data_IF_310971736435
#
_entry.id   IF_310971736435
#
_cell.length_a   1.000
_cell.length_b   1.000
_cell.length_c   1.000
_cell.angle_alpha   90.00
_cell.angle_beta   90.00
_cell.angle_gamma   90.00
#
_symmetry.space_group_name_H-M   'P 1'
#
loop_
_entity.id
_entity.type
_entity.pdbx_description
1 polymer ?
#
# COMPACT_ATOMS: atom_id res chain seq x y z
N UNK A 1 14.28 13.57 -7.47
CA UNK A 1 13.65 13.61 -6.36
C UNK A 1 12.03 13.57 -6.94
N UNK A 2 11.00 12.93 -6.79
CA UNK A 2 9.41 12.49 -6.28
C UNK A 2 8.65 13.86 -6.70
N UNK A 3 7.90 13.95 -8.04
CA UNK A 3 6.95 15.29 -7.76
C UNK A 3 5.82 14.98 -7.52
N UNK A 4 5.21 15.73 -6.36
CA UNK A 4 4.08 16.12 -5.85
C UNK A 4 3.25 17.29 -6.81
N UNK A 5 2.26 16.68 -6.51
CA UNK A 5 1.30 17.43 -7.66
C UNK A 5 -0.40 17.39 -6.84
N UNK A 6 -1.15 18.11 -7.10
CA UNK A 6 -2.57 17.99 -6.46
C UNK A 6 -3.27 17.03 -6.94
N UNK A 7 -3.20 16.88 -8.16
CA UNK A 7 -4.01 15.67 -9.20
C UNK A 7 -2.92 14.87 -10.11
N UNK A 8 -3.18 13.63 -10.21
CA UNK A 8 -2.02 13.08 -11.40
C UNK A 8 -3.00 12.96 -12.52
N UNK A 9 -2.24 13.58 -13.33
CA UNK A 9 -2.54 13.18 -14.74
C UNK A 9 -2.97 11.99 -15.66
N UNK A 10 -4.51 12.02 -15.92
CA UNK A 10 -5.14 10.98 -16.70
C UNK A 10 -4.44 10.37 -17.94
N UNK A 11 -4.23 9.06 -17.91
CA UNK A 11 -3.65 8.36 -19.52
C UNK A 11 -5.16 8.55 -20.17
N UNK A 12 -4.33 9.16 -21.58
CA UNK A 12 -5.27 9.03 -22.78
C UNK A 12 -4.90 7.85 -23.23
N UNK A 13 -6.86 8.09 -24.20
CA UNK A 13 -7.24 6.16 -24.91
C UNK A 13 -6.44 5.76 -25.84
N UNK A 14 -5.46 6.50 -26.46
CA UNK A 14 -4.43 6.59 -27.53
C UNK A 14 -3.34 5.81 -26.59
N UNK A 15 -2.78 5.60 -25.58
CA UNK A 15 -1.75 5.11 -24.89
C UNK A 15 -2.51 4.15 -24.30
N UNK A 16 -3.75 3.52 -23.39
CA UNK A 16 -4.59 2.76 -23.01
C UNK A 16 -4.24 2.14 -24.42
N UNK A 17 -4.52 2.19 -25.39
CA UNK A 17 -4.47 0.87 -26.25
C UNK A 17 -3.33 0.29 -26.71
N UNK A 18 -2.43 1.67 -26.72
CA UNK A 18 -0.86 1.09 -27.37
C UNK A 18 -0.25 0.46 -25.59
N UNK A 19 -1.18 0.49 -24.71
CA UNK A 19 -0.06 -0.47 -23.75
C UNK A 19 -0.75 -2.21 -23.53
N UNK A 20 -2.40 -2.04 -23.97
CA UNK A 20 -3.03 -3.09 -23.93
C UNK A 20 -2.33 -4.00 -25.15
N UNK A 21 -2.30 -3.22 -26.69
CA UNK A 21 -1.26 -4.00 -27.72
C UNK A 21 0.15 -4.06 -27.54
N UNK A 22 0.57 -3.91 -26.73
CA UNK A 22 2.43 -4.21 -26.50
C UNK A 22 2.69 -5.19 -26.48
N UNK A 23 3.70 -5.71 -26.67
CA UNK A 23 4.44 -6.82 -26.11
C UNK A 23 4.62 -6.83 -24.64
N UNK A 24 4.25 -8.28 -24.19
CA UNK A 24 4.55 -8.27 -22.74
C UNK A 24 5.41 -8.99 -22.81
N UNK A 25 6.28 -8.25 -22.70
CA UNK A 25 8.15 -8.29 -21.75
C UNK A 25 8.44 -6.69 -21.22
N UNK A 26 9.59 -7.28 -20.20
CA UNK A 26 10.49 -5.72 -19.41
C UNK A 26 10.82 -4.25 -20.19
N UNK A 27 10.97 -4.59 -21.65
CA UNK A 27 11.33 -4.13 -22.47
C UNK A 27 10.29 -2.96 -22.88
N UNK A 28 9.37 -3.37 -23.35
CA UNK A 28 7.92 -2.50 -23.45
C UNK A 28 7.13 -1.95 -22.20
N UNK A 29 7.28 -2.50 -20.97
CA UNK A 29 6.67 -2.12 -19.92
C UNK A 29 8.14 -0.94 -19.68
N UNK A 30 9.04 -1.11 -19.16
CA UNK A 30 10.07 0.18 -19.13
C UNK A 30 9.63 1.18 -19.91
N UNK A 31 9.33 0.95 -21.31
CA UNK A 31 9.25 1.93 -21.68
C UNK A 31 7.84 2.66 -21.72
N UNK A 32 6.75 1.94 -21.87
CA UNK A 32 5.18 2.42 -21.65
C UNK A 32 5.34 2.96 -20.16
N UNK A 33 6.12 2.64 -18.82
CA UNK A 33 5.76 3.33 -17.90
C UNK A 33 6.80 4.68 -17.89
N UNK A 34 7.52 5.00 -18.50
CA UNK A 34 8.25 6.24 -18.76
C UNK A 34 7.28 6.86 -19.37
N UNK A 35 6.16 6.64 -20.34
CA UNK A 35 4.91 7.47 -20.75
C UNK A 35 4.30 7.60 -20.05
N UNK A 36 3.93 7.67 -19.25
CA UNK A 36 3.09 7.44 -17.66
C UNK A 36 3.21 8.24 -16.55
N UNK A 37 3.57 9.82 -16.75
CA UNK A 37 3.68 10.58 -15.29
C UNK A 37 3.73 10.50 -14.09
N UNK A 38 2.10 9.88 -13.76
CA UNK A 38 1.65 9.38 -12.69
C UNK A 38 2.67 8.17 -12.20
N UNK A 39 3.10 7.66 -12.74
CA UNK A 39 3.78 6.11 -12.54
C UNK A 39 5.14 6.76 -11.19
N UNK A 40 5.54 8.28 -11.51
CA UNK A 40 6.74 8.50 -11.33
C UNK A 40 6.91 10.07 -10.33
N UNK A 41 5.65 10.37 -10.11
CA UNK A 41 4.83 11.46 -8.90
C UNK A 41 3.59 10.60 -7.90
N UNK A 42 3.65 11.81 -6.93
CA UNK A 42 2.85 11.44 -5.93
C UNK A 42 1.46 12.26 -5.94
N UNK A 43 0.47 11.85 -5.20
CA UNK A 43 -0.21 13.30 -5.71
C UNK A 43 -0.78 13.50 -3.58
N UNK A 44 -0.82 14.56 -3.47
CA UNK A 44 -0.63 15.33 -2.37
C UNK A 44 -2.76 15.93 -1.83
N UNK A 45 -2.89 15.73 -0.90
CA UNK A 45 -4.40 16.64 -0.44
C UNK A 45 -4.81 16.45 0.77
N UNK A 46 -6.05 17.08 1.28
CA UNK A 46 -6.52 16.39 2.95
C UNK A 46 -5.99 18.20 3.22
N UNK A 47 -6.09 18.19 4.99
CA UNK A 47 -6.24 18.60 5.37
C UNK A 47 -5.47 18.21 6.90
N UNK A 48 -4.29 18.82 7.44
CA UNK A 48 -4.34 17.99 8.72
C UNK A 48 -4.51 18.98 9.78
N UNK A 49 -4.65 18.11 10.83
CA UNK A 49 -5.39 19.20 12.05
C UNK A 49 -4.20 19.17 12.81
N UNK A 50 -2.89 18.85 13.05
CA UNK A 50 -2.07 19.02 14.21
C UNK A 50 -0.83 19.71 13.18
N UNK A 51 0.06 20.43 13.79
CA UNK A 51 1.52 20.87 13.26
C UNK A 51 2.71 20.02 13.63
N UNK A 52 2.56 19.16 14.48
CA UNK A 52 3.21 17.53 15.24
C UNK A 52 2.60 16.64 15.42
N UNK A 53 3.18 15.35 15.57
CA UNK A 53 2.39 14.52 15.92
C UNK A 53 3.43 14.62 17.58
N UNK A 54 2.79 13.63 18.69
CA UNK A 54 2.96 13.78 19.82
C UNK A 54 4.16 13.00 19.83
N UNK A 55 4.67 11.89 21.23
CA UNK A 55 6.27 11.43 21.26
C UNK A 55 6.09 10.06 21.08
N UNK A 56 4.60 9.35 21.32
CA UNK A 56 3.96 7.87 21.25
C UNK A 56 2.60 8.42 20.40
N UNK A 57 3.38 7.48 18.69
CA UNK A 57 2.67 7.76 17.66
C UNK A 57 1.24 6.48 17.45
N UNK A 58 0.19 6.81 17.24
CA UNK A 58 -0.35 5.97 17.02
C UNK A 58 -0.54 5.40 15.10
N UNK A 59 -0.27 4.35 14.87
CA UNK A 59 -0.22 3.77 13.13
C UNK A 59 -1.27 3.01 12.94
N UNK A 60 -2.06 2.99 12.10
CA UNK A 60 -2.32 1.95 11.45
C UNK A 60 -1.95 1.38 10.13
N UNK A 61 -1.81 0.22 10.17
CA UNK A 61 -1.29 -0.19 8.66
C UNK A 61 -2.17 -1.05 7.89
N UNK A 62 -3.01 -1.05 7.12
CA UNK A 62 -3.75 -1.69 6.36
C UNK A 62 -3.89 -2.13 4.45
N UNK A 63 -4.30 -2.97 4.16
CA UNK A 63 -4.51 -3.35 3.01
C UNK A 63 -5.99 -3.55 3.01
N UNK A 64 -6.77 -2.22 2.11
CA UNK A 64 -7.94 -2.42 2.17
C UNK A 64 -8.92 -2.35 0.81
N UNK A 65 -8.49 -3.99 0.39
CA UNK A 65 -8.88 -4.38 -1.11
C UNK A 65 -10.03 -3.37 -1.29
N UNK A 66 -8.82 -2.24 -2.57
CA UNK A 66 -9.47 -1.51 -3.56
C UNK A 66 -10.30 -0.11 -2.66
N UNK A 67 -10.60 -0.40 -0.93
CA UNK A 67 -11.49 0.60 -0.47
C UNK A 67 -12.83 0.58 -0.72
N UNK A 68 -14.05 -0.77 -0.85
CA UNK A 68 -14.84 -0.10 -1.47
C UNK A 68 -15.90 0.81 -0.82
N UNK A 69 -15.68 1.05 0.77
CA UNK A 69 -16.77 1.31 1.59
C UNK A 69 -15.52 2.95 2.46
N UNK A 70 -14.62 3.95 2.02
CA UNK A 70 -14.09 4.42 2.28
C UNK A 70 -14.23 4.92 4.09
N UNK A 71 -15.89 5.56 3.97
CA UNK A 71 -15.59 6.46 4.80
C UNK A 71 -16.35 5.45 6.08
N UNK A 72 -16.48 3.97 6.25
CA UNK A 72 -17.04 2.88 6.59
C UNK A 72 -15.70 2.53 7.40
N UNK A 73 -14.65 2.33 6.11
CA UNK A 73 -13.44 2.09 6.49
C UNK A 73 -12.81 2.85 7.16
N UNK A 74 -13.00 3.92 7.42
CA UNK A 74 -12.43 5.21 7.96
C UNK A 74 -13.20 5.56 9.58
N UNK A 75 -14.42 4.97 9.47
CA UNK A 75 -14.94 5.51 10.88
C UNK A 75 -14.24 4.08 11.69
N UNK A 76 -14.40 2.74 11.28
CA UNK A 76 -13.87 1.36 12.03
C UNK A 76 -12.61 2.02 12.50
N UNK A 77 -11.65 2.42 11.79
CA UNK A 77 -10.70 2.58 12.42
C UNK A 77 -10.10 3.97 13.56
N UNK A 78 -11.25 4.60 13.36
CA UNK A 78 -11.33 5.79 14.21
C UNK A 78 -11.18 5.66 15.93
N UNK A 79 -11.54 4.70 16.43
CA UNK A 79 -11.44 4.22 17.56
C UNK A 79 -10.04 4.34 18.02
N UNK A 80 -9.30 4.39 17.27
CA UNK A 80 -7.92 3.48 17.53
C UNK A 80 -6.87 5.15 17.93
N UNK A 81 -8.18 6.20 17.16
CA UNK A 81 -7.17 7.28 17.43
C UNK A 81 -5.88 7.52 16.30
N UNK A 82 -5.72 7.14 15.39
CA UNK A 82 -4.90 6.71 14.04
C UNK A 82 -4.18 8.31 14.31
N UNK A 83 -2.77 8.49 14.02
CA UNK A 83 -2.23 9.40 13.93
C UNK A 83 -1.37 9.15 12.55
N UNK A 84 -1.72 8.41 12.15
CA UNK A 84 -0.70 7.85 11.05
C UNK A 84 -1.29 6.80 10.69
N UNK A 85 -2.01 6.62 8.83
CA UNK A 85 -2.49 5.33 8.37
C UNK A 85 -1.49 4.97 7.03
N UNK A 86 -1.38 3.69 6.52
CA UNK A 86 -0.01 3.53 6.19
C UNK A 86 -1.25 2.19 5.20
N UNK A 87 -2.10 2.99 3.79
CA UNK A 87 -2.55 2.14 2.99
C UNK A 87 -1.78 1.17 1.82
N UNK A 88 -1.94 0.03 1.52
CA UNK A 88 -2.48 -0.73 0.26
C UNK A 88 -3.60 -1.14 -0.34
N UNK A 89 -3.71 -0.99 -1.66
CA UNK A 89 -5.12 -1.42 -2.72
C UNK A 89 -6.28 0.10 -2.22
N UNK A 90 -5.77 0.99 -2.86
CA UNK A 90 -6.54 1.89 -2.59
C UNK A 90 -6.65 2.09 -4.23
N UNK A 91 -7.83 2.85 -4.26
CA UNK A 91 -8.56 3.27 -5.68
C UNK A 91 -8.87 4.44 -5.97
N UNK A 92 -8.50 5.04 -7.38
CA UNK A 92 -8.58 6.20 -7.79
C UNK A 92 -9.07 6.56 -9.02
N UNK A 93 -10.58 6.64 -9.28
CA UNK A 93 -11.13 6.45 -10.93
C UNK A 93 -11.19 5.57 -11.09
N UNK A 94 -11.35 4.14 -10.25
CA UNK A 94 -12.32 2.70 -10.63
C UNK A 94 -13.61 3.11 -11.17
N UNK A 95 -14.47 2.24 -11.60
CA UNK A 95 -15.53 2.03 -11.59
C UNK A 95 -15.98 0.78 -10.26
N UNK A 96 -15.27 0.33 -10.00
CA UNK A 96 -15.48 -0.73 -9.12
C UNK A 96 -15.41 0.07 -7.39
N UNK A 97 -15.37 1.27 -7.26
CA UNK A 97 -15.41 2.45 -6.13
C UNK A 97 -16.16 3.28 -6.71
N UNK A 98 -17.54 3.81 -7.67
CA UNK A 98 -17.87 4.71 -7.88
C UNK A 98 -17.17 5.63 -8.60
N UNK A 99 -16.09 5.15 -9.19
CA UNK A 99 -14.91 6.88 -9.69
C UNK A 99 -14.26 7.39 -8.69
N UNK A 100 -14.23 6.89 -7.18
CA UNK A 100 -13.99 8.21 -6.48
C UNK A 100 -12.42 7.90 -6.26
N UNK A 101 -11.73 8.59 -5.43
CA UNK A 101 -10.41 8.77 -4.99
C UNK A 101 -10.41 8.44 -3.53
N UNK A 102 -10.64 6.86 -3.28
CA UNK A 102 -10.77 6.58 -1.83
C UNK A 102 -9.83 6.78 -0.89
N UNK A 103 -8.83 7.06 -1.44
CA UNK A 103 -7.47 7.82 -0.08
C UNK A 103 -8.54 9.34 0.16
N UNK A 104 -8.47 9.81 -0.48
CA UNK A 104 -9.02 11.67 -0.40
C UNK A 104 -10.60 11.61 0.38
N UNK A 105 -11.61 10.15 0.33
CA UNK A 105 -12.48 10.00 0.93
C UNK A 105 -12.05 9.40 2.31
N UNK A 106 -11.35 8.42 2.74
CA UNK A 106 -10.68 8.32 3.63
C UNK A 106 -10.34 9.33 5.05
N UNK A 107 -9.15 10.04 4.23
CA UNK A 107 -8.50 11.54 4.57
C UNK A 107 -9.41 12.32 5.24
N UNK A 108 -10.66 12.54 4.59
CA UNK A 108 -11.13 13.73 4.80
C UNK A 108 -12.77 13.17 5.70
N UNK A 109 -12.59 11.96 6.18
CA UNK A 109 -13.23 11.22 6.99
C UNK A 109 -12.76 11.08 8.24
N UNK A 110 -11.20 10.78 8.14
CA UNK A 110 -10.38 11.24 9.54
C UNK A 110 -9.97 12.15 10.12
N UNK A 111 -10.04 13.73 9.18
CA UNK A 111 -9.18 15.17 9.34
C UNK A 111 -7.90 14.86 8.88
N UNK A 112 -7.11 14.28 8.14
CA UNK A 112 -5.71 14.14 7.87
C UNK A 112 -5.49 14.60 6.57
N UNK A 113 -4.43 14.76 6.13
CA UNK A 113 -3.62 14.89 4.80
C UNK A 113 -3.25 13.67 4.40
N UNK A 114 -3.32 13.83 3.34
CA UNK A 114 -2.65 12.44 2.32
C UNK A 114 -1.87 12.69 1.20
N UNK A 115 -1.02 11.63 1.25
CA UNK A 115 -0.24 11.38 0.17
C UNK A 115 -0.62 9.94 -0.86
N UNK A 116 -0.80 10.31 -2.25
CA UNK A 116 -1.32 8.49 -2.79
C UNK A 116 -0.23 8.42 -4.02
N UNK A 117 0.31 7.42 -4.13
CA UNK A 117 1.02 6.81 -5.40
C UNK A 117 0.70 6.22 -6.19
N UNK A 118 0.59 5.37 -7.71
CA UNK A 118 0.06 4.86 -8.19
C UNK A 118 0.94 3.44 -8.62
N UNK A 119 0.31 2.50 -7.66
CA UNK A 119 0.94 1.57 -7.90
C UNK A 119 0.90 0.59 -9.49
N UNK A 120 -0.42 0.99 -10.17
CA UNK A 120 -1.20 0.11 -10.93
C UNK A 120 -2.06 1.40 -11.71
N UNK A 121 -1.75 1.34 -13.28
CA UNK A 121 -2.74 1.45 -14.25
C UNK A 121 -3.40 0.37 -14.90
N UNK A 122 -4.88 0.12 -13.92
CA UNK A 122 -5.48 -0.73 -14.32
C UNK A 122 -6.37 -0.81 -15.81
N UNK A 123 -6.31 -1.57 -16.82
CA UNK A 123 -7.24 -1.06 -17.87
C UNK A 123 -8.64 -1.90 -18.31
N UNK A 124 -9.12 -2.17 -17.48
CA UNK A 124 -10.67 -3.36 -17.12
C UNK A 124 -10.90 -3.20 -16.01
N UNK A 125 -12.23 -4.11 -15.85
CA UNK A 125 -13.36 -3.62 -14.61
C UNK A 125 -12.97 -4.84 -13.77
N UNK A 126 -11.83 -5.48 -13.72
CA UNK A 126 -11.67 -6.69 -12.84
C UNK A 126 -12.36 -7.88 -13.22
N UNK A 127 -12.13 -9.12 -11.96
CA UNK A 127 -12.96 -10.09 -11.82
C UNK A 127 -15.00 -10.35 -11.81
N UNK A 128 -15.31 -11.40 -12.04
CA UNK A 128 -16.93 -10.74 -12.16
C UNK A 128 -17.01 -10.11 -10.23
N UNK A 129 -16.65 -10.55 -8.93
CA UNK A 129 -16.71 -10.56 -7.71
C UNK A 129 -16.38 -8.60 -8.03
N UNK A 130 -15.37 -8.05 -8.26
CA UNK A 130 -15.24 -6.65 -8.63
C UNK A 130 -16.11 -6.13 -9.47
N UNK A 131 -16.64 -6.65 -10.63
CA UNK A 131 -17.49 -6.25 -11.32
C UNK A 131 -19.12 -6.09 -10.90
N UNK A 132 -19.28 -6.99 -9.94
CA UNK A 132 -20.55 -6.89 -9.05
C UNK A 132 -20.94 -5.23 -8.37
N UNK A 133 -19.08 -4.30 -7.97
CA UNK A 133 -19.42 -3.19 -7.59
C UNK A 133 -19.12 -2.19 -8.40
N UNK A 134 -19.14 -2.25 -9.87
CA UNK A 134 -19.04 -1.15 -10.83
C UNK A 134 -20.42 -0.69 -10.88
N UNK A 135 -20.23 0.60 -11.08
CA UNK A 135 -21.49 1.93 -11.31
C UNK A 135 -21.32 2.08 -12.68
N UNK A 136 -20.14 1.91 -13.42
CA UNK A 136 -19.73 2.38 -14.77
C UNK A 136 -19.22 0.91 -15.57
N UNK A 137 -19.48 1.32 -17.24
CA UNK A 137 -18.19 0.20 -17.55
C UNK A 137 -17.00 0.92 -18.34
N UNK A 138 -16.40 1.77 -17.40
CA UNK A 138 -14.98 2.31 -17.84
C UNK A 138 -14.40 2.67 -16.53
N UNK A 139 -13.49 2.76 -16.40
CA UNK A 139 -12.33 3.27 -15.76
C UNK A 139 -12.14 4.94 -15.57
N UNK A 140 -12.23 5.78 -14.90
CA UNK A 140 -12.06 7.09 -15.47
C UNK A 140 -10.65 7.62 -15.55
N UNK A 141 -9.80 7.10 -14.13
CA UNK A 141 -8.39 7.20 -14.12
C UNK A 141 -7.75 5.62 -14.23
N UNK A 142 -8.17 4.75 -13.61
CA UNK A 142 -7.88 3.55 -13.79
C UNK A 142 -6.52 3.42 -12.76
N UNK A 143 -6.70 4.17 -11.11
CA UNK A 143 -4.99 3.80 -10.84
C UNK A 143 -5.66 3.29 -9.61
N UNK A 144 -4.52 2.52 -9.14
CA UNK A 144 -4.90 1.42 -8.14
C UNK A 144 -3.60 1.58 -7.62
N UNK A 145 -3.33 2.03 -5.99
CA UNK A 145 -1.60 2.15 -5.45
C UNK A 145 -2.02 2.25 -3.99
N UNK A 146 -1.05 2.58 -3.35
CA UNK A 146 -0.92 2.39 -1.91
C UNK A 146 -0.93 4.54 -1.36
N UNK A 147 -1.12 4.33 -0.19
CA UNK A 147 -1.48 5.86 0.58
C UNK A 147 -1.12 5.97 2.13
N UNK A 148 -0.26 7.31 2.34
CA UNK A 148 -0.14 7.90 3.41
C UNK A 148 -0.90 8.63 4.27
N UNK A 149 -1.76 8.54 5.32
CA UNK A 149 -2.86 9.54 5.73
C UNK A 149 -2.02 9.87 6.95
N UNK A 150 -1.88 11.21 7.66
CA UNK A 150 -1.41 11.93 8.58
C UNK A 150 -2.31 13.16 9.31
N UNK A 151 -2.09 12.53 10.52
CA UNK A 151 -2.80 14.15 11.31
C UNK A 151 -1.90 15.24 11.21
N UNK A 152 -0.95 15.34 10.53
CA UNK A 152 0.54 16.50 10.17
C UNK A 152 0.71 16.37 9.09
N UNK A 153 0.90 17.63 8.70
CA UNK A 153 1.79 17.86 7.25
C UNK A 153 2.96 16.81 6.62
N UNK A 154 3.01 16.35 5.75
CA UNK A 154 4.32 15.63 5.72
C UNK A 154 5.52 16.82 5.38
N UNK A 155 6.59 17.02 5.26
CA UNK A 155 7.99 17.49 5.03
C UNK A 155 8.35 17.08 4.21
N UNK A 156 8.61 16.32 3.88
CA UNK A 156 9.13 16.00 2.62
C UNK A 156 8.09 14.10 2.01
N UNK A 157 8.23 14.03 0.77
CA UNK A 157 7.81 12.66 0.44
C UNK A 157 8.21 12.08 -0.53
N UNK A 158 8.66 10.62 -0.93
CA UNK A 158 9.11 9.70 -2.12
C UNK A 158 8.33 8.65 -2.54
N UNK A 159 8.26 8.54 -3.40
CA UNK A 159 7.67 7.18 -4.06
C UNK A 159 8.90 6.00 -4.74
N UNK A 160 9.19 5.20 -3.89
CA UNK A 160 10.08 4.34 -4.21
C UNK A 160 9.49 3.22 -4.77
N UNK A 161 9.75 2.62 -6.62
CA UNK A 161 9.61 1.37 -7.02
C UNK A 161 10.55 0.69 -6.58
N UNK A 162 9.84 -0.66 -5.99
CA UNK A 162 10.16 -1.99 -5.59
C UNK A 162 10.83 -2.89 -6.82
N UNK A 163 10.26 -2.85 -8.15
CA UNK A 163 10.99 -3.39 -9.31
C UNK A 163 10.70 -2.82 -10.18
N UNK A 164 11.61 -2.77 -11.48
CA UNK A 164 11.46 -2.65 -12.73
C UNK A 164 11.27 -3.50 -13.88
N UNK A 165 10.32 -4.13 -13.70
CA UNK A 165 10.69 -5.88 -14.17
C UNK A 165 9.03 -5.84 -14.78
N UNK A 166 8.34 -5.04 -14.17
CA UNK A 166 6.60 -5.24 -14.88
C UNK A 166 6.04 -6.80 -14.33
N UNK A 167 6.35 -7.06 -13.25
CA UNK A 167 5.56 -8.64 -12.94
C UNK A 167 4.45 -9.37 -13.39
N UNK A 168 3.60 -8.52 -13.10
CA UNK A 168 2.10 -8.41 -13.57
C UNK A 168 1.90 -8.20 -15.16
N UNK A 169 3.00 -7.34 -16.01
CA UNK A 169 2.91 -6.77 -17.41
C UNK A 169 3.60 -7.99 -18.50
N UNK A 170 4.51 -8.35 -18.29
CA UNK A 170 5.52 -9.44 -18.70
C UNK A 170 4.77 -10.37 -18.11
N UNK A 171 4.67 -11.41 -19.27
CA UNK A 171 3.97 -13.31 -19.63
C UNK A 171 4.92 -13.96 -19.42
N UNK A 172 5.99 -13.56 -19.37
CA UNK A 172 7.43 -14.37 -18.97
C UNK A 172 7.88 -15.13 -17.84
N UNK A 173 6.82 -14.36 -16.61
CA UNK A 173 6.87 -14.74 -15.03
C UNK A 173 5.87 -15.07 -14.71
N UNK A 174 4.65 -14.58 -15.27
CA UNK A 174 3.36 -14.70 -14.30
C UNK A 174 2.21 -14.56 -15.73
N UNK A 175 1.02 -15.69 -15.59
CA UNK A 175 0.46 -15.39 -16.36
C UNK A 175 -0.57 -13.82 -16.16
N UNK A 176 -0.57 -13.15 -17.61
CA UNK A 176 -1.59 -12.29 -17.54
C UNK A 176 -2.80 -12.47 -17.20
N UNK A 177 -2.90 -11.29 -16.11
CA UNK A 177 -4.88 -11.55 -15.96
C UNK A 177 -5.18 -10.94 -17.06
N UNK A 178 -6.46 -11.79 -17.25
CA UNK A 178 -6.87 -10.99 -19.01
C UNK A 178 -8.07 -10.36 -18.10
N UNK A 179 -8.44 -10.70 -17.26
CA UNK A 179 -9.68 -9.48 -16.14
C UNK A 179 -9.33 -8.07 -16.18
N UNK A 180 -7.58 -7.86 -15.75
CA UNK A 180 -7.52 -6.99 -15.19
C UNK A 180 -6.18 -6.81 -15.98
N UNK A 181 -6.00 -6.21 -17.51
CA UNK A 181 -4.57 -5.82 -17.59
C UNK A 181 -4.11 -4.62 -16.70
N UNK A 182 -2.77 -4.71 -16.59
CA UNK A 182 -2.63 -4.05 -16.01
C UNK A 182 -0.42 -3.09 -16.46
N UNK A 183 -0.72 -1.51 -16.43
CA UNK A 183 0.72 -1.51 -16.58
C UNK A 183 0.91 -0.69 -14.78
N UNK A 184 2.39 -1.15 -14.59
CA UNK A 184 2.71 -1.19 -13.34
C UNK A 184 3.65 -1.99 -12.92
N UNK A 185 3.75 -1.64 -11.12
CA UNK A 185 4.95 -2.77 -10.34
C UNK A 185 4.40 -2.28 -8.97
N UNK A 186 5.18 -3.09 -8.23
CA UNK A 186 5.07 -2.68 -6.71
C UNK A 186 5.81 -1.59 -6.05
N UNK A 187 5.46 -1.08 -5.61
CA UNK A 187 5.95 0.39 -4.82
C UNK A 187 6.07 0.83 -3.48
N UNK A 188 6.40 1.59 -2.68
CA UNK A 188 6.38 2.08 -1.43
C UNK A 188 6.03 3.78 -1.58
N UNK A 189 5.20 4.33 -0.93
CA UNK A 189 5.32 5.96 -0.36
C UNK A 189 6.45 5.68 0.92
N UNK A 190 7.55 6.93 0.73
CA UNK A 190 8.10 7.46 2.50
C UNK A 190 7.78 8.49 2.59
N UNK A 191 6.96 8.84 4.38
CA UNK A 191 7.27 10.18 4.45
C UNK A 191 7.84 10.77 5.58
N UNK A 192 8.67 12.02 5.56
CA UNK A 192 8.83 12.98 6.97
C UNK A 192 7.77 13.34 7.33
N UNK A 193 7.55 13.12 8.86
CA UNK A 193 6.31 13.81 9.49
C UNK A 193 7.45 14.22 10.56
N UNK A 194 6.87 15.69 10.93
CA UNK A 194 7.51 16.39 12.30
C UNK A 194 6.42 15.68 14.15
N UNK A 195 7.08 15.52 14.62
CA UNK A 195 6.91 15.10 15.77
C UNK A 195 7.49 16.14 16.79
N UNK A 196 6.84 15.87 18.19
CA UNK A 196 7.42 16.64 19.37
C UNK A 196 9.09 16.20 19.88
N UNK A 197 9.46 15.11 19.65
CA UNK A 197 10.37 14.98 19.80
C UNK A 197 11.27 14.47 18.64
N UNK A 198 11.15 15.35 17.78
CA UNK A 198 12.00 15.31 15.86
C UNK A 198 11.03 14.64 15.33
N UNK A 199 11.68 14.79 13.92
CA UNK A 199 11.33 14.25 12.64
C UNK A 199 11.53 12.74 12.43
N UNK A 200 10.00 11.57 12.14
CA UNK A 200 10.37 10.27 12.31
C UNK A 200 10.08 9.97 10.27
N UNK A 201 10.69 9.11 10.10
CA UNK A 201 10.12 8.39 8.50
C UNK A 201 9.47 7.22 8.68
N UNK A 202 8.00 7.39 7.98
CA UNK A 202 6.77 5.98 7.54
C UNK A 202 7.35 6.07 6.73
N UNK A 203 6.63 4.70 6.13
CA UNK A 203 6.65 4.40 5.00
C UNK A 203 5.82 3.49 4.92
N UNK A 204 4.20 3.09 4.17
CA UNK A 204 3.86 2.56 3.31
C UNK A 204 4.31 1.52 1.94
N UNK A 205 3.96 0.71 2.86
CA UNK A 205 4.68 -0.44 1.49
C UNK A 205 3.76 -1.73 1.26
N UNK A 206 3.91 -2.48 -0.09
CA UNK A 206 2.66 -3.55 -0.71
C UNK A 206 4.11 -4.67 -1.92
N UNK A 207 4.56 -5.51 -0.95
CA UNK A 207 5.28 -6.48 -1.94
C UNK A 207 4.60 -6.90 -2.79
N UNK A 208 5.39 -8.21 -3.54
CA UNK A 208 4.66 -8.92 -4.72
C UNK A 208 4.01 -9.65 -4.05
N UNK A 209 2.97 -10.29 -4.36
CA UNK A 209 2.47 -11.64 -3.99
C UNK A 209 2.15 -12.75 -5.18
N UNK A 210 2.95 -12.46 -5.98
CA UNK A 210 2.57 -13.30 -7.01
C UNK A 210 4.15 -14.03 -7.55
N UNK A 211 4.96 -13.89 -6.36
CA UNK A 211 6.25 -14.84 -6.25
C UNK A 211 7.06 -14.92 -5.14
N UNK A 212 8.37 -15.52 -5.17
CA UNK A 212 8.80 -16.27 -4.06
C UNK A 212 9.73 -15.30 -3.09
N UNK A 213 10.20 -16.01 -2.11
CA UNK A 213 10.64 -15.23 -0.69
C UNK A 213 11.88 -14.50 -1.93
N UNK A 214 12.38 -14.80 -2.45
CA UNK A 214 13.99 -14.35 -2.88
C UNK A 214 13.54 -13.11 -3.85
N UNK A 215 12.27 -13.43 -4.59
CA UNK A 215 11.85 -11.62 -4.87
C UNK A 215 11.47 -10.83 -4.18
N UNK A 216 10.92 -10.94 -3.05
CA UNK A 216 10.19 -10.32 -1.74
C UNK A 216 11.39 -9.57 -1.01
N UNK A 217 12.60 -10.61 -0.69
CA UNK A 217 13.62 -10.40 0.06
C UNK A 217 14.42 -9.07 -1.08
N UNK A 218 14.38 -9.03 -2.13
CA UNK A 218 15.58 -8.59 -3.51
C UNK A 218 14.04 -6.77 -3.33
N UNK A 219 13.08 -6.75 -3.42
CA UNK A 219 12.07 -6.15 -2.73
C UNK A 219 12.59 -5.23 -1.92
N UNK A 220 12.75 -6.01 -0.53
CA UNK A 220 12.93 -5.08 0.57
C UNK A 220 14.09 -4.85 0.76
N UNK A 221 15.18 -5.24 0.59
CA UNK A 221 16.58 -4.15 0.18
C UNK A 221 16.29 -3.18 -0.84
N UNK A 222 15.80 -2.98 -1.78
CA UNK A 222 15.76 -2.37 -2.17
C UNK A 222 15.23 -0.97 -1.51
N UNK A 223 13.80 -1.34 -0.75
CA UNK A 223 13.18 -0.16 0.05
C UNK A 223 14.20 0.22 0.90
N UNK A 224 15.04 -0.89 2.13
CA UNK A 224 16.04 -0.55 2.87
C UNK A 224 16.40 0.63 2.24
N UNK A 225 17.11 0.27 1.64
CA UNK A 225 18.45 1.38 0.37
C UNK A 225 17.82 2.24 0.13
N UNK A 226 16.54 2.50 0.19
CA UNK A 226 16.05 4.10 -0.74
C UNK A 226 15.45 4.68 0.63
N UNK A 227 15.52 3.97 1.87
CA UNK A 227 15.22 5.06 2.61
C UNK A 227 16.12 5.03 3.55
N UNK A 228 17.15 4.57 3.40
CA UNK A 228 18.28 4.89 4.22
C UNK A 228 19.06 6.22 3.39
N UNK A 229 19.05 6.39 2.18
CA UNK A 229 18.91 7.67 1.61
C UNK A 229 18.32 8.72 1.50
N UNK A 230 16.76 8.65 1.68
CA UNK A 230 16.04 9.76 2.01
C UNK A 230 15.94 10.14 3.18
N UNK A 231 16.40 9.19 4.52
CA UNK A 231 16.12 9.56 5.42
C UNK A 231 16.93 9.53 6.75
N UNK A 232 18.33 9.24 5.93
CA UNK A 232 19.37 8.90 6.79
C UNK A 232 19.72 9.35 8.35
N UNK A 233 19.64 8.35 9.22
CA UNK A 233 20.19 8.64 10.66
C UNK A 233 18.64 8.77 11.55
N UNK A 234 17.41 8.67 10.44
CA UNK A 234 15.64 9.17 11.12
C UNK A 234 15.43 7.78 12.02
N UNK A 235 14.86 7.95 12.89
CA UNK A 235 13.48 6.63 12.87
C UNK A 235 12.93 6.63 12.16
N UNK A 236 12.73 5.30 11.83
CA UNK A 236 11.81 4.48 10.57
C UNK A 236 10.59 3.33 11.05
N UNK A 237 9.64 3.41 10.52
CA UNK A 237 8.42 3.12 11.02
C UNK A 237 7.97 2.50 9.40
N UNK A 238 8.02 1.26 9.14
CA UNK A 238 7.63 1.06 7.86
C UNK A 238 6.01 -0.30 8.39
N UNK A 239 5.62 0.44 7.08
CA UNK A 239 4.03 -0.94 7.59
C UNK A 239 3.50 -0.92 5.89
N UNK A 240 2.88 -1.83 6.48
CA UNK A 240 2.10 -2.94 4.83
C UNK A 240 1.82 -4.20 4.86
N UNK A 241 1.09 -4.71 3.61
CA UNK A 241 1.30 -5.94 2.90
C UNK A 241 2.59 -6.49 2.62
N UNK A 242 3.32 -6.73 3.55
CA UNK A 242 4.73 -7.88 2.84
C UNK A 242 4.42 -8.97 1.92
N UNK A 243 2.70 -9.50 1.77
CA UNK A 243 2.70 -10.83 1.28
C UNK A 243 3.74 -12.21 1.29
N UNK A 244 4.34 -12.13 2.99
CA UNK A 244 5.11 -13.01 3.29
C UNK A 244 4.11 -14.83 3.58
N UNK A 245 5.11 -15.61 2.46
CA UNK A 245 4.63 -16.78 2.57
C UNK A 245 3.80 -16.95 1.91
N UNK A 246 3.25 -16.44 0.66
CA UNK A 246 2.39 -16.76 -0.55
C UNK A 246 4.02 -17.49 -1.61
N UNK A 247 3.24 -18.37 -2.22
CA UNK A 247 4.04 -19.16 -3.19
C UNK A 247 4.84 -19.79 -2.28
N UNK A 248 4.69 -19.96 -0.95
CA UNK A 248 5.61 -20.57 -0.32
C UNK A 248 5.24 -22.34 0.19
N UNK A 249 4.89 -23.24 -0.97
CA UNK A 249 3.90 -24.04 -0.54
C UNK A 249 4.70 -25.11 0.73
N UNK A 250 4.24 -26.47 1.34
CA UNK A 250 2.73 -26.36 1.09
C UNK A 250 2.18 -25.10 2.44
N UNK A 251 2.80 -24.87 3.41
CA UNK A 251 2.00 -24.12 4.54
C UNK A 251 1.55 -22.55 4.69
N UNK A 252 2.18 -22.15 3.54
CA UNK A 252 2.22 -20.84 3.35
C UNK A 252 2.92 -19.71 4.57
N UNK A 253 4.24 -20.27 4.95
CA UNK A 253 5.08 -20.15 6.37
C UNK A 253 5.45 -19.01 5.88
N UNK A 254 5.35 -18.04 6.66
CA UNK A 254 6.22 -16.44 6.90
C UNK A 254 7.39 -16.54 7.23
N UNK A 255 7.21 -17.58 8.13
CA UNK A 255 8.77 -18.27 8.46
C UNK A 255 10.46 -18.39 7.79
N UNK A 256 9.83 -18.73 6.62
CA UNK A 256 10.46 -19.13 5.37
C UNK A 256 10.93 -17.77 4.96
N UNK A 257 10.32 -16.83 4.75
CA UNK A 257 10.78 -15.21 4.63
C UNK A 257 12.27 -14.93 5.04
N UNK A 258 12.91 -14.60 3.95
CA UNK A 258 14.58 -14.17 4.05
C UNK A 258 14.62 -12.58 4.99
N UNK A 259 13.30 -11.87 4.18
CA UNK A 259 13.15 -10.41 4.39
C UNK A 259 13.71 -9.79 5.77
N UNK A 260 13.10 -10.92 6.36
CA UNK A 260 13.24 -10.62 8.00
C UNK A 260 14.79 -10.32 8.72
N UNK A 261 15.68 -11.02 8.66
CA UNK A 261 16.44 -11.41 8.29
C UNK A 261 17.54 -10.31 8.19
N UNK A 262 17.27 -10.18 6.79
CA UNK A 262 17.92 -8.43 5.95
C UNK A 262 17.62 -7.70 7.10
N UNK A 263 16.38 -6.94 7.12
CA UNK A 263 15.75 -6.35 8.34
C UNK A 263 16.71 -6.07 9.57
N UNK A 264 16.58 -7.48 10.25
CA UNK A 264 17.46 -7.07 11.59
C UNK A 264 19.11 -6.72 11.54
N UNK A 265 19.36 -6.98 10.54
CA UNK A 265 21.05 -6.87 10.03
C UNK A 265 21.10 -5.78 9.75
N UNK A 266 20.00 -4.98 9.56
CA UNK A 266 20.11 -3.59 9.33
C UNK A 266 19.51 -2.32 10.77
N UNK A 267 19.27 -3.00 11.89
CA UNK A 267 19.09 -3.05 13.06
C UNK A 267 17.44 -2.13 13.20
N UNK A 268 16.79 -3.09 11.87
CA UNK A 268 15.08 -3.19 12.65
C UNK A 268 14.54 -4.24 13.39
N UNK A 269 13.21 -3.92 13.79
CA UNK A 269 12.80 -4.59 14.97
C UNK A 269 11.20 -4.92 14.35
N UNK A 270 11.11 -6.28 15.17
CA UNK A 270 9.56 -6.25 14.14
C UNK A 270 8.44 -6.54 15.39
N UNK A 271 8.63 -5.90 16.29
CA UNK A 271 7.94 -6.01 17.86
C UNK A 271 6.77 -5.69 17.71
N UNK A 272 6.55 -4.49 16.95
CA UNK A 272 5.38 -3.33 16.50
C UNK A 272 4.55 -4.53 15.82
N UNK A 273 4.56 -5.96 15.67
CA UNK A 273 3.87 -6.30 14.53
C UNK A 273 2.86 -7.34 15.42
N UNK A 274 1.55 -7.63 15.64
CA UNK A 274 0.70 -8.62 16.29
C UNK A 274 1.02 -9.75 15.81
N UNK A 275 0.68 -10.68 16.64
CA UNK A 275 0.49 -11.45 16.43
C UNK A 275 -0.69 -12.34 16.20
N UNK A 276 -0.90 -13.17 14.84
CA UNK A 276 -2.11 -13.79 14.22
C UNK A 276 -1.92 -14.10 12.86
N UNK A 277 -2.91 -14.08 12.06
CA UNK A 277 -3.60 -14.47 10.74
C UNK A 277 -3.92 -12.65 10.74
N UNK A 278 -3.63 -12.19 9.44
CA UNK A 278 -3.75 -10.56 8.90
C UNK A 278 -5.06 -11.32 7.75
N UNK A 279 -5.07 -12.46 7.39
CA UNK A 279 -6.65 -12.42 6.02
C UNK A 279 -7.89 -13.26 6.55
N UNK A 280 -8.39 -12.89 5.71
CA UNK A 280 -9.81 -13.28 5.77
C UNK A 280 -10.64 -13.66 4.43
N UNK A 281 -11.61 -14.00 4.72
CA UNK A 281 -12.98 -14.06 3.21
C UNK A 281 -13.39 -12.16 3.48
N UNK A 282 -13.74 -11.89 2.35
CA UNK A 282 -14.19 -10.97 1.86
C UNK A 282 -15.28 -10.90 0.96
N UNK A 283 -16.17 -9.74 0.45
CA UNK A 283 -16.82 -9.31 -0.71
C UNK A 283 -15.88 -9.52 -2.11
N UNK A 284 -15.06 -9.31 -2.40
CA UNK A 284 -14.36 -9.21 -3.08
C UNK A 284 -13.63 -10.96 -3.55
N UNK A 285 -12.71 -11.04 -2.30
CA UNK A 285 -11.49 -12.48 -2.28
C UNK A 285 -12.56 -13.46 -1.43
N UNK A 286 -13.66 -14.30 -1.60
CA UNK A 286 -14.58 -15.07 -0.65
C UNK A 286 -13.91 -16.29 -0.83
N UNK A 287 -12.64 -16.34 0.04
CA UNK A 287 -11.73 -17.75 -0.05
C UNK A 287 -11.28 -18.17 1.50
N UNK A 288 -12.60 -18.75 2.13
CA UNK A 288 -12.54 -19.32 3.38
C UNK A 288 -11.20 -19.80 4.20
N UNK A 289 -10.36 -20.54 3.07
CA UNK A 289 -9.32 -21.46 3.42
C UNK A 289 -7.78 -20.57 3.37
N UNK A 290 -8.13 -19.17 3.14
CA UNK A 290 -7.09 -18.40 3.47
C UNK A 290 -6.65 -17.64 4.65
N UNK A 291 -5.96 -18.31 5.27
CA UNK A 291 -5.09 -18.07 6.65
C UNK A 291 -3.36 -18.04 6.68
N UNK A 292 -3.75 -16.67 6.15
CA UNK A 292 -1.71 -15.97 6.18
C UNK A 292 -1.67 -14.68 7.16
N UNK A 293 -0.54 -14.56 7.44
CA UNK A 293 -0.03 -13.84 8.06
C UNK A 293 0.87 -12.90 7.32
N UNK A 294 0.37 -11.73 6.39
CA UNK A 294 0.84 -10.69 5.29
C UNK A 294 1.37 -9.40 5.89
N UNK A 295 0.75 -8.86 7.09
CA UNK A 295 0.59 -7.67 7.16
C UNK A 295 1.84 -7.05 8.57
N UNK A 296 2.07 -5.93 8.34
CA UNK A 296 3.81 -6.46 9.13
C UNK A 296 3.90 -4.78 9.41
N UNK A 297 4.44 -4.65 10.63
CA UNK A 297 5.25 -3.79 10.83
C UNK A 297 7.07 -3.80 11.27
N UNK A 298 7.31 -2.95 10.94
CA UNK A 298 9.00 -2.73 11.18
C UNK A 298 9.45 -1.46 11.47
N UNK A 299 10.44 -1.37 12.56
CA UNK A 299 10.91 -0.06 13.22
C UNK A 299 12.58 -0.03 13.24
N UNK A 300 12.75 0.87 13.02
CA UNK A 300 14.54 1.21 13.41
C UNK A 300 14.20 2.42 14.50
N UNK A 301 14.89 3.01 15.59
CA UNK A 301 15.03 4.34 16.27
C UNK A 301 13.75 4.37 17.00
N UNK A 302 12.52 3.00 17.10
CA UNK A 302 11.29 3.59 17.69
C UNK A 302 11.38 2.23 18.58
N UNK A 303 10.74 2.06 19.85
CA UNK A 303 10.36 0.82 20.31
C UNK A 303 8.43 0.60 20.19
N UNK A 304 8.24 -0.03 20.30
CA UNK A 304 6.64 -0.84 20.16
C UNK A 304 5.87 -0.31 21.63
N UNK A 305 4.96 0.23 22.02
CA UNK A 305 4.49 -0.08 23.52
C UNK A 305 3.67 -0.81 23.62
N UNK A 306 2.80 -0.81 22.46
CA UNK A 306 1.43 -1.59 21.83
C UNK A 306 1.10 -1.57 20.64
N UNK A 307 0.41 -3.11 21.15
CA UNK A 307 -0.11 -3.43 19.28
C UNK A 307 -1.20 -4.65 19.15
N UNK A 308 -1.81 -4.34 18.15
CA UNK A 308 -3.13 -5.34 18.22
C UNK A 308 -3.79 -5.83 16.72
N UNK A 309 -4.19 -6.79 16.66
CA UNK A 309 -4.89 -6.77 15.22
C UNK A 309 -6.31 -6.50 15.40
N UNK A 310 -6.82 -5.88 14.26
CA UNK A 310 -7.89 -5.02 14.23
C UNK A 310 -8.78 -5.61 12.98
N UNK A 311 -10.07 -6.78 13.39
CA UNK A 311 -10.74 -7.56 12.81
C UNK A 311 -11.25 -6.15 11.83
N UNK A 312 -11.15 -6.75 10.16
CA UNK A 312 -11.88 -5.50 9.15
C UNK A 312 -13.40 -5.83 8.94
N UNK A 313 -14.38 -6.10 10.17
CA UNK A 313 -15.18 -6.71 10.27
C UNK A 313 -15.95 -5.42 11.08
N UNK A 314 -16.91 -4.91 9.79
CA UNK A 314 -17.86 -3.59 10.65
C UNK A 314 -19.04 -4.27 11.48
N UNK A 315 -19.68 -3.19 12.82
CA UNK A 315 -20.73 -3.03 13.08
C UNK A 315 -21.84 -4.40 12.56
N UNK A 316 -22.01 -4.51 11.59
CA UNK A 316 -23.05 -4.54 10.81
C UNK A 316 -22.36 -5.78 10.47
N UNK A 317 -21.42 -6.47 10.47
CA UNK A 317 -20.66 -8.07 9.97
C UNK A 317 -20.26 -7.94 8.59
N UNK A 318 -20.12 -7.09 7.75
CA UNK A 318 -19.79 -6.98 6.59
C UNK A 318 -18.03 -6.71 6.81
N UNK A 319 -17.47 -7.59 6.06
CA UNK A 319 -16.15 -7.33 5.48
C UNK A 319 -16.07 -6.00 5.12
N UNK A 320 -14.72 -5.12 5.14
CA UNK A 320 -14.59 -4.22 4.84
C UNK A 320 -13.15 -4.53 3.68
N UNK A 321 -12.16 -5.52 4.12
CA UNK A 321 -11.23 -6.09 2.89
C UNK A 321 -11.19 -7.40 3.48
N UNK A 322 -10.32 -8.11 2.75
CA UNK A 322 -9.48 -9.53 3.02
C UNK A 322 -8.29 -9.22 4.28
N UNK A 323 -7.93 -8.32 4.40
CA UNK A 323 -6.72 -8.32 5.46
C UNK A 323 -7.52 -7.81 6.38
N UNK A 324 -7.33 -8.08 7.85
CA UNK A 324 -7.17 -7.41 9.23
C UNK A 324 -6.50 -6.24 9.06
N UNK A 325 -6.45 -4.89 9.54
CA UNK A 325 -5.78 -3.92 10.30
C UNK A 325 -4.68 -4.28 11.04
N UNK A 326 -3.46 -4.11 10.82
CA UNK A 326 -2.37 -3.83 12.16
C UNK A 326 -2.53 -2.63 12.51
N UNK A 327 -2.46 -2.89 14.41
CA UNK A 327 -2.33 -0.94 14.78
C UNK A 327 -1.03 -1.44 15.52
N UNK A 328 -0.37 -0.27 15.71
CA UNK A 328 0.49 -0.33 17.24
C UNK A 328 0.75 1.05 17.64
N UNK A 329 1.14 1.62 18.81
CA UNK A 329 1.62 2.31 19.27
C UNK A 329 3.44 2.20 19.16
N UNK A 330 4.18 3.40 18.86
CA UNK A 330 5.45 3.57 18.84
C UNK A 330 5.71 4.55 19.59
N UNK A 331 7.01 4.63 19.97
CA UNK A 331 7.64 5.95 20.96
C UNK A 331 8.99 6.06 20.08
N UNK A 332 9.93 7.20 20.40
CA UNK A 332 11.11 7.44 20.08
C UNK A 332 11.89 6.77 21.02
N UNK A 333 13.37 5.86 20.53
CA UNK A 333 13.97 5.41 21.67
C UNK A 333 14.57 6.48 22.55
#
# INVERSE_FOLDING_TARGET
MTRVLDSLPSVSSDLQARIKAAPRNAVAHRALMAEVPAMSALQSGGQAALDALTDSVSVVAWNVERCLFPEDTASHIQPLAPQVVLLSEVDHGMARTGQRHTTEAMAKALEMAYVFGVEFHELDLGGPTEQAFCTDDFNLFGWHGNAILSAVPPERVTLIRLDDHGHWFSSDEVPADPDQPRLGGRMAIAAVLPTEAGPICVVSTHLESNADADHRHAQFDRLLRAIDAFAPDMPVLIGGDLNTGNHLPPDFDWQRETLFELARARGYDWSATPDGVTTRPSLITPHPDRQMKLDWFCTRGMRSTENRLVSSVDENGRPLSDHDAVWCRVALD
#
